data_IF_585809807612
#
_entry.id   IF_585809807612
#
_cell.length_a   1.000
_cell.length_b   1.000
_cell.length_c   1.000
_cell.angle_alpha   90.00
_cell.angle_beta   90.00
_cell.angle_gamma   90.00
#
_symmetry.space_group_name_H-M   'P 1'
#
loop_
_entity.id
_entity.type
_entity.pdbx_description
1 polymer ?
#
# COMPACT_ATOMS: atom_id res chain seq x y z
N UNK A 1 -6.35 -48.84 -10.27
CA UNK A 1 -5.00 -48.17 -9.30
C UNK A 1 -3.91 -48.27 -9.86
N UNK A 2 -3.39 -47.07 -10.20
CA UNK A 2 -2.15 -46.78 -10.32
C UNK A 2 -1.10 -46.51 -9.43
N UNK A 3 0.13 -47.65 -10.25
CA UNK A 3 0.97 -47.71 -9.18
C UNK A 3 1.66 -46.15 -8.65
N UNK A 4 1.73 -46.04 -7.67
CA UNK A 4 2.36 -44.64 -7.08
C UNK A 4 3.89 -44.97 -6.75
N UNK A 5 4.38 -44.51 -8.20
CA UNK A 5 6.33 -44.79 -7.73
C UNK A 5 6.95 -44.76 -6.26
N UNK A 6 6.85 -46.14 -6.03
CA UNK A 6 7.86 -45.92 -4.91
C UNK A 6 8.81 -46.57 -5.03
N UNK A 7 9.44 -45.37 -5.13
CA UNK A 7 11.17 -45.62 -5.08
C UNK A 7 11.81 -46.48 -4.36
N UNK A 8 12.58 -47.75 -5.11
CA UNK A 8 13.44 -49.11 -4.55
C UNK A 8 14.58 -48.42 -3.03
N UNK A 9 13.93 -48.97 -2.15
CA UNK A 9 14.50 -48.61 -1.20
C UNK A 9 16.31 -48.99 -1.29
N UNK A 10 16.76 -50.19 -2.14
CA UNK A 10 17.98 -50.81 -2.20
C UNK A 10 18.77 -49.53 -3.35
N UNK A 11 20.18 -49.34 -3.35
CA UNK A 11 20.90 -48.74 -4.67
C UNK A 11 21.04 -50.21 -5.59
N UNK A 12 20.99 -51.47 -5.48
CA UNK A 12 21.45 -52.23 -6.68
C UNK A 12 20.16 -52.64 -7.27
N UNK A 13 18.91 -52.06 -6.53
CA UNK A 13 17.69 -52.55 -7.61
C UNK A 13 17.59 -51.00 -8.20
N UNK A 14 17.71 -49.67 -7.81
CA UNK A 14 17.85 -48.63 -8.82
C UNK A 14 18.72 -48.52 -9.60
N UNK A 15 19.77 -49.40 -9.33
CA UNK A 15 20.65 -49.46 -10.68
C UNK A 15 20.63 -50.69 -11.85
N UNK A 16 19.49 -51.69 -11.52
CA UNK A 16 18.89 -52.79 -12.54
C UNK A 16 18.21 -51.93 -13.77
N UNK A 17 18.80 -51.82 -14.66
CA UNK A 17 18.70 -51.48 -16.38
C UNK A 17 17.80 -52.21 -17.26
N UNK A 18 16.94 -52.06 -17.01
CA UNK A 18 15.34 -53.19 -17.90
C UNK A 18 15.51 -53.01 -19.02
N UNK A 19 16.27 -53.73 -19.95
CA UNK A 19 16.80 -53.65 -21.29
C UNK A 19 15.48 -53.07 -22.43
N UNK A 20 14.41 -53.82 -21.35
CA UNK A 20 13.15 -53.47 -22.24
C UNK A 20 12.08 -52.77 -21.28
N UNK A 21 11.11 -51.43 -22.38
CA UNK A 21 10.11 -50.72 -21.68
C UNK A 21 8.94 -51.15 -22.07
N UNK A 22 7.90 -51.45 -21.80
CA UNK A 22 6.77 -51.30 -22.33
C UNK A 22 5.93 -49.91 -22.67
N UNK A 23 5.96 -49.16 -23.58
CA UNK A 23 5.19 -47.87 -23.80
C UNK A 23 3.40 -47.87 -24.67
N UNK A 24 2.95 -47.21 -24.07
CA UNK A 24 1.79 -47.53 -24.81
C UNK A 24 1.68 -46.56 -25.50
N UNK A 25 1.17 -46.51 -27.01
CA UNK A 25 1.11 -45.20 -28.10
C UNK A 25 -0.27 -45.61 -28.83
N UNK A 26 -0.99 -44.45 -29.12
CA UNK A 26 -2.35 -44.00 -29.48
C UNK A 26 -1.83 -44.35 -30.89
N UNK A 27 -2.76 -45.43 -31.69
CA UNK A 27 -2.18 -45.43 -33.01
C UNK A 27 -4.28 -45.21 -33.51
N UNK A 28 -4.29 -44.44 -34.85
CA UNK A 28 -5.87 -44.15 -34.79
C UNK A 28 -6.73 -45.60 -35.00
N UNK A 29 -6.28 -46.92 -34.91
CA UNK A 29 -7.11 -47.79 -34.36
C UNK A 29 -7.69 -48.08 -33.13
N UNK A 30 -6.77 -47.19 -31.84
CA UNK A 30 -6.79 -47.48 -30.15
C UNK A 30 -5.63 -47.20 -30.35
N UNK A 31 -5.22 -47.21 -28.40
CA UNK A 31 -4.22 -47.47 -27.98
C UNK A 31 -3.40 -49.03 -28.04
N UNK A 32 -2.29 -48.99 -28.38
CA UNK A 32 -1.39 -50.29 -28.50
C UNK A 32 -0.09 -50.44 -27.58
N UNK A 33 0.14 -51.23 -26.71
CA UNK A 33 1.10 -51.21 -25.84
C UNK A 33 2.06 -52.01 -27.13
N UNK A 34 3.83 -51.29 -27.37
CA UNK A 34 4.49 -51.67 -27.79
C UNK A 34 6.01 -51.72 -27.05
N UNK A 35 7.01 -53.06 -26.72
CA UNK A 35 8.01 -52.75 -26.15
C UNK A 35 8.95 -52.74 -26.56
N UNK A 36 9.39 -51.41 -26.44
CA UNK A 36 11.11 -50.89 -27.22
C UNK A 36 12.41 -51.41 -26.36
N UNK A 37 13.25 -51.72 -27.01
CA UNK A 37 14.53 -52.10 -26.40
C UNK A 37 15.24 -50.72 -25.87
N UNK A 38 16.23 -50.24 -25.02
CA UNK A 38 16.59 -49.35 -24.09
C UNK A 38 18.17 -49.49 -24.69
N UNK A 39 18.75 -48.96 -25.47
CA UNK A 39 19.88 -48.65 -25.86
C UNK A 39 20.55 -48.25 -24.46
N UNK A 40 21.57 -48.42 -23.68
CA UNK A 40 21.88 -47.52 -22.36
C UNK A 40 23.23 -46.77 -22.89
N UNK A 41 23.75 -45.98 -23.70
CA UNK A 41 25.27 -45.69 -23.95
C UNK A 41 25.89 -45.07 -22.74
N UNK A 42 26.38 -45.81 -21.91
CA UNK A 42 27.21 -45.10 -20.87
C UNK A 42 28.74 -45.73 -20.92
N UNK A 43 29.61 -44.70 -20.63
CA UNK A 43 30.79 -45.67 -20.50
C UNK A 43 30.50 -46.70 -19.67
N UNK A 44 31.67 -47.47 -19.86
CA UNK A 44 32.09 -48.88 -18.70
C UNK A 44 32.74 -48.28 -17.54
N UNK A 45 33.38 -47.51 -18.31
CA UNK A 45 34.37 -47.27 -16.77
C UNK A 45 34.03 -45.37 -16.50
N UNK A 46 33.70 -44.51 -15.10
CA UNK A 46 33.68 -43.07 -14.72
C UNK A 46 34.70 -42.30 -15.71
N UNK A 47 34.61 -41.46 -15.94
CA UNK A 47 35.32 -40.52 -16.67
C UNK A 47 36.70 -39.93 -15.47
N UNK A 48 37.72 -39.83 -16.22
CA UNK A 48 38.91 -39.38 -15.15
C UNK A 48 38.42 -37.77 -15.42
N UNK A 49 38.50 -36.94 -14.15
CA UNK A 49 38.07 -35.87 -13.99
C UNK A 49 39.39 -34.95 -13.61
N UNK A 50 40.36 -35.23 -13.44
CA UNK A 50 41.41 -34.86 -13.00
C UNK A 50 41.83 -35.60 -11.32
N UNK A 51 43.43 -35.79 -11.33
CA UNK A 51 43.78 -36.02 -9.68
C UNK A 51 44.88 -36.60 -9.66
N UNK A 52 45.90 -37.31 -8.89
CA UNK A 52 47.52 -37.47 -8.99
C UNK A 52 47.28 -39.06 -8.72
N UNK A 53 48.43 -39.79 -9.66
CA UNK A 53 49.06 -40.75 -9.55
C UNK A 53 49.89 -40.79 -8.42
N UNK A 54 50.34 -41.85 -7.10
CA UNK A 54 51.33 -41.51 -6.83
C UNK A 54 52.03 -42.60 -7.20
N UNK A 55 53.66 -42.39 -7.32
CA UNK A 55 54.77 -42.98 -8.59
C UNK A 55 55.15 -44.23 -8.05
N UNK A 56 54.97 -44.59 -6.68
CA UNK A 56 55.87 -45.53 -6.22
C UNK A 56 54.88 -46.65 -5.69
N UNK A 57 53.31 -46.49 -5.11
CA UNK A 57 52.60 -47.18 -4.83
C UNK A 57 51.63 -47.48 -6.39
N UNK A 58 51.23 -46.92 -7.47
CA UNK A 58 50.58 -46.77 -8.28
C UNK A 58 48.94 -46.32 -7.87
N UNK A 59 48.64 -46.26 -7.01
CA UNK A 59 47.48 -45.64 -6.97
C UNK A 59 47.14 -44.29 -7.01
N UNK A 60 45.61 -44.16 -7.80
CA UNK A 60 45.38 -42.68 -8.60
C UNK A 60 44.02 -42.63 -6.96
N UNK A 61 44.31 -41.06 -6.81
CA UNK A 61 43.91 -40.27 -5.89
C UNK A 61 42.73 -39.35 -7.11
N UNK A 62 41.60 -38.76 -7.07
CA UNK A 62 40.64 -38.58 -8.09
C UNK A 62 40.55 -37.11 -6.94
N UNK A 63 40.21 -35.88 -7.63
CA UNK A 63 40.04 -34.85 -6.99
C UNK A 63 38.29 -35.31 -6.48
N UNK A 64 38.28 -34.52 -5.00
CA UNK A 64 36.90 -34.54 -4.13
C UNK A 64 35.35 -34.38 -4.95
N UNK A 65 36.09 -33.68 -6.21
CA UNK A 65 34.40 -33.67 -6.93
C UNK A 65 33.83 -34.97 -7.33
N UNK A 66 35.06 -35.76 -7.94
CA UNK A 66 34.86 -36.77 -8.62
C UNK A 66 34.46 -38.08 -7.20
N UNK A 67 34.78 -38.20 -6.18
CA UNK A 67 34.74 -38.66 -5.52
C UNK A 67 33.55 -38.93 -4.45
N UNK A 68 32.40 -38.16 -4.06
CA UNK A 68 31.76 -37.77 -3.75
C UNK A 68 30.37 -38.25 -4.70
N UNK A 69 29.73 -39.64 -4.88
CA UNK A 69 28.09 -39.57 -5.65
C UNK A 69 27.32 -38.19 -5.04
N UNK A 70 27.02 -36.97 -5.31
CA UNK A 70 26.24 -35.80 -4.60
C UNK A 70 24.80 -36.85 -5.00
N UNK A 71 24.52 -37.67 -3.82
CA UNK A 71 23.21 -37.46 -3.83
C UNK A 71 22.27 -36.09 -3.99
N UNK A 72 21.57 -36.80 -5.11
CA UNK A 72 20.38 -35.59 -5.73
C UNK A 72 19.85 -34.61 -4.97
N UNK A 73 19.38 -34.98 -3.52
CA UNK A 73 18.81 -34.40 -2.61
C UNK A 73 19.81 -33.19 -2.15
N UNK A 74 20.84 -33.15 -2.40
CA UNK A 74 21.72 -31.80 -1.89
C UNK A 74 22.14 -30.97 -2.82
N UNK A 75 21.62 -29.47 -3.10
CA UNK A 75 21.47 -28.44 -3.71
C UNK A 75 21.53 -28.43 -5.00
N UNK A 76 20.88 -28.29 -5.51
CA UNK A 76 20.67 -27.78 -6.94
C UNK A 76 19.33 -28.45 -7.96
N UNK A 77 18.29 -29.14 -7.34
CA UNK A 77 17.27 -29.77 -7.79
C UNK A 77 16.44 -28.65 -8.41
N UNK A 78 16.61 -27.64 -7.85
CA UNK A 78 15.72 -26.05 -8.30
C UNK A 78 16.30 -25.54 -10.02
N UNK A 79 17.41 -26.54 -10.09
CA UNK A 79 18.17 -26.28 -11.62
C UNK A 79 17.74 -27.40 -12.69
N UNK A 80 16.83 -28.74 -11.72
CA UNK A 80 16.64 -29.68 -12.61
C UNK A 80 15.75 -30.04 -13.26
N UNK A 81 14.42 -28.87 -12.45
CA UNK A 81 13.29 -29.05 -13.10
C UNK A 81 13.88 -27.52 -14.49
N UNK A 82 13.30 -28.06 -15.32
CA UNK A 82 13.40 -27.33 -16.77
C UNK A 82 12.31 -26.20 -16.77
N UNK A 83 13.05 -24.61 -16.00
CA UNK A 83 12.76 -23.89 -16.48
C UNK A 83 12.42 -23.11 -17.48
N UNK A 84 11.12 -23.83 -18.45
CA UNK A 84 11.41 -23.06 -19.65
C UNK A 84 11.46 -21.56 -19.87
N UNK A 85 12.38 -20.62 -20.37
CA UNK A 85 12.41 -18.95 -20.07
C UNK A 85 11.98 -18.44 -22.00
N UNK A 86 11.04 -18.22 -22.43
CA UNK A 86 11.04 -17.75 -23.92
C UNK A 86 11.72 -16.81 -23.61
N UNK A 87 13.14 -16.48 -23.91
CA UNK A 87 13.38 -14.71 -24.60
C UNK A 87 13.42 -14.45 -25.62
N UNK A 88 12.44 -13.94 -26.14
CA UNK A 88 12.59 -13.50 -28.05
C UNK A 88 13.36 -11.78 -27.77
N UNK A 89 14.21 -11.93 -28.29
CA UNK A 89 15.45 -10.48 -28.79
C UNK A 89 13.73 -9.67 -30.03
N UNK A 90 13.62 -8.79 -29.68
CA UNK A 90 12.76 -8.27 -30.80
C UNK A 90 13.62 -7.34 -31.67
N UNK A 91 13.95 -8.18 -32.66
CA UNK A 91 15.01 -7.23 -33.89
C UNK A 91 13.72 -6.60 -34.87
N UNK A 92 14.09 -4.83 -35.44
CA UNK A 92 13.61 -4.46 -36.30
C UNK A 92 14.22 -4.72 -37.44
N UNK A 93 13.83 -5.78 -38.27
CA UNK A 93 14.27 -6.23 -39.58
C UNK A 93 13.80 -5.56 -40.34
N UNK A 94 14.61 -5.21 -41.65
CA UNK A 94 14.32 -4.46 -42.68
C UNK A 94 14.93 -5.12 -43.92
N UNK A 95 14.19 -5.47 -44.81
CA UNK A 95 14.96 -5.70 -46.04
C UNK A 95 15.23 -5.04 -47.03
N UNK A 96 16.53 -5.66 -47.34
CA UNK A 96 17.27 -5.23 -48.78
C UNK A 96 17.63 -6.10 -50.05
N UNK A 97 17.75 -5.14 -51.14
CA UNK A 97 17.34 -5.70 -52.11
C UNK A 97 19.14 -5.87 -52.76
N UNK A 98 19.53 -6.46 -53.53
CA UNK A 98 20.68 -6.73 -54.34
C UNK A 98 20.33 -7.16 -55.71
N UNK A 99 21.18 -6.59 -56.68
CA UNK A 99 20.93 -6.50 -58.50
C UNK A 99 22.09 -7.22 -58.55
N UNK A 100 22.20 -8.03 -59.35
CA UNK A 100 23.14 -8.42 -60.62
C UNK A 100 23.27 -8.03 -61.62
N UNK A 101 24.23 -8.00 -62.28
CA UNK A 101 24.71 -7.57 -63.73
C UNK A 101 23.80 -8.49 -64.67
N UNK A 102 23.35 -7.85 -65.61
CA UNK A 102 22.61 -8.62 -66.62
C UNK A 102 22.99 -8.39 -67.53
N UNK A 103 23.51 -9.61 -68.74
CA UNK A 103 24.24 -9.33 -69.85
C UNK A 103 22.86 -9.12 -70.64
N UNK A 104 23.31 -8.44 -72.10
CA UNK A 104 22.28 -8.93 -73.22
C UNK A 104 23.30 -8.16 -74.60
N UNK A 105 23.04 -9.04 -75.54
CA UNK A 105 23.79 -9.13 -76.81
C UNK A 105 22.70 -8.73 -77.98
N UNK A 106 23.16 -7.61 -79.19
CA UNK A 106 22.31 -7.73 -79.78
C UNK A 106 23.39 -8.17 -81.28
N UNK A 107 22.33 -8.35 -82.37
CA UNK A 107 22.79 -9.09 -83.62
C UNK A 107 22.48 -7.50 -84.57
N UNK A 108 23.58 -7.10 -85.22
CA UNK A 108 22.72 -6.24 -85.84
C UNK A 108 23.11 -7.00 -87.79
N UNK A 109 21.25 -7.00 -88.62
CA UNK A 109 21.39 -7.90 -90.07
C UNK A 109 22.52 -7.90 -90.69
N UNK A 110 23.48 -8.50 -91.27
CA UNK A 110 24.14 -8.59 -92.10
C UNK A 110 23.92 -9.58 -93.59
N UNK A 111 24.66 -8.87 -94.44
CA UNK A 111 24.09 -9.73 -95.76
C UNK A 111 24.62 -11.01 -95.77
N UNK A 112 23.63 -12.05 -96.05
CA UNK A 112 24.11 -13.84 -95.91
C UNK A 112 23.93 -14.44 -94.24
N UNK A 113 23.36 -13.54 -93.76
CA UNK A 113 23.13 -14.20 -92.59
C UNK A 113 21.49 -14.20 -92.31
N UNK A 114 21.18 -15.57 -92.11
CA UNK A 114 19.58 -16.02 -91.37
C UNK A 114 19.47 -14.98 -89.85
N UNK A 115 19.18 -14.43 -89.55
CA UNK A 115 18.44 -13.64 -88.40
C UNK A 115 16.50 -13.53 -88.58
N UNK A 116 16.05 -14.37 -87.26
CA UNK A 116 14.64 -14.01 -86.93
C UNK A 116 14.47 -12.16 -86.63
N UNK A 117 13.94 -11.61 -87.62
CA UNK A 117 13.81 -10.22 -87.32
C UNK A 117 12.12 -10.14 -86.85
N UNK A 118 11.40 -10.69 -85.83
CA UNK A 118 10.31 -10.49 -86.09
C UNK A 118 10.31 -9.68 -84.06
N UNK A 119 10.55 -8.37 -84.58
CA UNK A 119 10.10 -7.22 -83.27
C UNK A 119 9.08 -6.31 -83.83
N UNK A 120 7.97 -6.18 -82.49
CA UNK A 120 7.67 -4.99 -82.17
C UNK A 120 7.90 -4.11 -82.91
N UNK A 121 7.44 -3.40 -83.82
CA UNK A 121 7.81 -2.01 -84.31
C UNK A 121 7.42 -1.02 -82.58
N UNK A 122 8.28 0.25 -82.59
CA UNK A 122 7.90 1.06 -81.31
C UNK A 122 7.21 2.31 -81.86
N UNK A 123 6.52 3.24 -81.64
CA UNK A 123 6.36 4.86 -82.03
C UNK A 123 7.06 5.27 -81.30
N UNK A 124 8.14 6.19 -81.77
CA UNK A 124 8.94 6.88 -80.79
C UNK A 124 8.08 8.20 -79.91
N UNK A 125 8.16 8.42 -78.72
CA UNK A 125 7.41 9.41 -78.56
C UNK A 125 7.92 10.65 -78.14
N UNK A 126 7.65 11.44 -77.56
CA UNK A 126 8.28 12.81 -76.90
C UNK A 126 9.85 12.37 -75.80
N UNK A 127 10.38 12.87 -76.29
CA UNK A 127 12.36 12.34 -76.10
C UNK A 127 12.20 13.55 -74.91
N UNK A 128 12.52 13.21 -72.99
CA UNK A 128 13.33 14.26 -72.39
C UNK A 128 14.30 14.44 -72.52
N UNK A 129 15.16 15.26 -72.55
CA UNK A 129 16.34 15.69 -72.42
C UNK A 129 17.09 15.69 -71.11
N UNK A 130 18.11 15.24 -70.77
CA UNK A 130 18.29 15.50 -69.16
C UNK A 130 18.29 16.86 -68.38
N UNK A 131 18.25 17.91 -68.95
CA UNK A 131 18.26 19.10 -68.55
C UNK A 131 17.18 19.12 -68.22
N UNK A 132 15.87 19.32 -68.87
CA UNK A 132 14.39 19.40 -68.76
C UNK A 132 14.49 18.33 -67.63
N UNK A 133 14.92 17.35 -67.83
CA UNK A 133 14.54 16.22 -66.16
C UNK A 133 14.77 16.80 -65.63
N UNK A 134 16.41 17.49 -64.89
CA UNK A 134 16.52 17.99 -64.26
C UNK A 134 15.69 19.10 -63.48
N UNK A 135 15.10 20.38 -64.39
CA UNK A 135 14.45 21.09 -64.10
C UNK A 135 13.30 20.60 -63.78
N UNK A 136 12.97 19.68 -64.00
CA UNK A 136 11.36 18.91 -63.49
C UNK A 136 11.54 18.79 -61.69
N UNK A 137 12.61 17.81 -61.98
CA UNK A 137 13.23 17.64 -60.55
C UNK A 137 13.26 18.34 -59.63
N UNK A 138 13.58 19.42 -59.72
CA UNK A 138 14.24 20.58 -58.83
C UNK A 138 12.70 21.65 -58.18
N UNK A 139 12.00 21.71 -59.65
CA UNK A 139 10.77 22.01 -59.06
C UNK A 139 9.57 21.10 -58.26
N UNK A 140 9.96 20.01 -58.72
CA UNK A 140 9.38 18.56 -57.96
C UNK A 140 9.63 18.65 -56.28
N UNK A 141 11.07 19.09 -56.28
CA UNK A 141 11.64 19.22 -55.08
C UNK A 141 11.75 20.64 -54.16
N UNK A 142 11.36 21.45 -55.35
CA UNK A 142 10.66 22.72 -54.41
C UNK A 142 9.67 22.45 -53.66
N UNK A 143 8.36 22.27 -54.73
CA UNK A 143 6.72 21.78 -53.85
C UNK A 143 6.97 20.70 -52.84
N UNK A 144 7.85 19.42 -52.66
CA UNK A 144 7.82 19.01 -51.66
C UNK A 144 8.51 19.38 -50.56
N UNK A 145 9.18 20.48 -50.38
CA UNK A 145 9.98 21.28 -49.73
C UNK A 145 9.30 22.29 -49.14
N UNK A 146 8.61 22.54 -49.81
CA UNK A 146 6.85 23.59 -49.42
C UNK A 146 6.35 23.03 -48.50
N UNK A 147 5.83 22.03 -49.13
CA UNK A 147 4.70 21.00 -48.29
C UNK A 147 5.36 20.26 -46.95
N UNK A 148 6.45 20.09 -46.89
CA UNK A 148 6.93 19.20 -45.42
C UNK A 148 7.64 20.62 -44.54
N UNK A 149 8.11 21.54 -44.89
CA UNK A 149 8.18 22.72 -44.01
C UNK A 149 6.58 23.36 -43.70
N UNK A 150 5.36 23.21 -43.85
CA UNK A 150 4.23 23.19 -43.76
C UNK A 150 3.86 21.84 -42.42
N UNK A 151 4.72 20.61 -42.74
CA UNK A 151 3.61 19.82 -42.08
C UNK A 151 4.54 19.88 -40.81
N UNK A 152 5.90 20.19 -40.60
CA UNK A 152 6.66 20.25 -39.85
C UNK A 152 6.21 21.61 -38.77
N UNK A 153 6.11 22.82 -39.37
CA UNK A 153 5.06 24.09 -38.32
C UNK A 153 3.99 23.46 -37.97
N UNK A 154 3.26 22.82 -38.66
CA UNK A 154 1.43 22.36 -38.01
C UNK A 154 1.98 21.42 -36.73
N UNK A 155 3.26 20.53 -36.84
CA UNK A 155 3.50 18.91 -36.19
C UNK A 155 4.23 20.04 -34.63
N UNK A 156 4.44 21.46 -35.17
CA UNK A 156 5.46 21.84 -33.87
C UNK A 156 3.95 22.57 -33.13
N UNK A 157 3.47 23.24 -33.90
CA UNK A 157 1.94 24.25 -33.28
C UNK A 157 0.98 23.06 -32.55
N UNK A 158 0.99 22.02 -33.15
CA UNK A 158 0.09 20.95 -32.18
C UNK A 158 0.91 20.38 -31.37
N UNK A 159 1.78 20.52 -30.70
CA UNK A 159 3.30 20.19 -29.89
C UNK A 159 2.80 21.20 -28.50
N UNK A 160 3.02 22.50 -29.40
CA UNK A 160 2.68 23.97 -28.12
C UNK A 160 1.32 23.96 -27.72
N UNK A 161 0.08 23.43 -28.62
CA UNK A 161 -1.07 23.48 -27.88
C UNK A 161 -1.29 22.38 -26.90
N UNK A 162 -0.74 21.01 -27.10
CA UNK A 162 -0.82 20.10 -26.22
C UNK A 162 0.09 20.81 -24.85
N UNK A 163 1.14 21.37 -24.97
CA UNK A 163 1.97 21.78 -23.63
C UNK A 163 0.99 22.71 -23.31
N UNK A 164 0.26 23.88 -23.79
CA UNK A 164 -0.71 24.85 -23.63
C UNK A 164 -1.95 24.45 -22.94
N UNK A 165 -2.50 23.18 -23.06
CA UNK A 165 -3.45 22.78 -22.90
C UNK A 165 -2.94 21.91 -21.23
N UNK A 166 -2.08 21.33 -21.21
CA UNK A 166 -1.75 20.83 -19.79
C UNK A 166 -1.09 21.85 -18.61
N UNK A 167 -0.51 22.97 -19.51
CA UNK A 167 -0.43 24.14 -18.53
C UNK A 167 -1.59 24.76 -18.12
N UNK A 168 -2.72 24.96 -18.37
CA UNK A 168 -3.86 25.46 -18.35
C UNK A 168 -4.68 24.10 -17.02
N UNK A 169 -4.51 23.33 -17.44
CA UNK A 169 -5.08 21.70 -16.76
C UNK A 169 -4.55 21.88 -15.08
N UNK A 170 -2.76 22.43 -15.37
CA UNK A 170 -1.93 22.59 -13.95
C UNK A 170 -2.57 23.88 -13.13
N UNK A 171 -2.89 24.56 -13.38
CA UNK A 171 -3.54 25.61 -13.49
C UNK A 171 -4.68 25.79 -12.85
N UNK A 172 -6.08 24.88 -13.28
CA UNK A 172 -7.28 24.79 -12.97
C UNK A 172 -6.93 24.16 -11.60
N UNK A 173 -6.03 22.86 -11.67
CA UNK A 173 -5.81 21.98 -10.65
C UNK A 173 -5.20 22.91 -9.54
N UNK A 174 -4.52 23.16 -9.38
CA UNK A 174 -3.67 24.52 -8.01
C UNK A 174 -4.88 25.78 -7.96
N UNK A 175 -5.61 25.96 -8.92
CA UNK A 175 -7.05 26.87 -8.27
C UNK A 175 -7.89 26.21 -7.80
N UNK A 176 -8.70 24.69 -7.94
CA UNK A 176 -9.08 24.26 -7.43
C UNK A 176 -8.28 23.56 -5.91
N UNK A 177 -6.95 23.54 -5.80
CA UNK A 177 -6.70 23.03 -4.64
C UNK A 177 -6.81 24.47 -3.58
N UNK A 178 -6.34 25.57 -3.93
CA UNK A 178 -6.31 26.28 -3.47
C UNK A 178 -7.51 26.61 -2.80
N UNK A 179 -9.35 26.82 -3.12
CA UNK A 179 -10.39 27.02 -3.24
C UNK A 179 -10.58 26.14 -2.27
N UNK A 180 -10.24 24.25 -2.44
CA UNK A 180 -10.64 23.43 -1.66
C UNK A 180 -9.77 23.78 -0.37
N UNK A 181 -8.70 24.05 -0.17
CA UNK A 181 -7.87 24.56 0.93
C UNK A 181 -8.48 25.55 2.43
N UNK A 182 -9.10 26.79 1.52
CA UNK A 182 -9.49 28.28 1.95
C UNK A 182 -10.72 27.37 2.10
N UNK A 183 -11.79 26.30 1.67
CA UNK A 183 -13.03 26.06 1.55
C UNK A 183 -12.93 25.15 2.81
N UNK A 184 -11.79 24.27 3.52
CA UNK A 184 -11.57 23.23 4.61
C UNK A 184 -10.97 24.27 5.69
N UNK A 185 -10.81 25.53 5.52
CA UNK A 185 -10.19 26.47 6.72
C UNK A 185 -11.63 27.49 7.39
N UNK A 186 -12.42 27.40 6.03
CA UNK A 186 -13.84 28.21 6.49
C UNK A 186 -14.71 27.30 7.18
N UNK A 187 -14.59 25.71 7.29
CA UNK A 187 -15.16 24.65 7.55
C UNK A 187 -14.80 24.47 8.91
N UNK A 188 -13.57 24.44 8.65
CA UNK A 188 -12.64 24.37 10.19
C UNK A 188 -13.32 25.51 11.04
N UNK A 189 -13.45 26.66 11.02
CA UNK A 189 -13.54 27.58 11.31
C UNK A 189 -15.51 27.93 12.27
N UNK A 190 -15.54 27.57 11.01
CA UNK A 190 -17.37 27.40 11.76
C UNK A 190 -16.99 26.34 13.19
N UNK A 191 -16.86 25.09 12.41
CA UNK A 191 -16.60 23.61 12.93
C UNK A 191 -16.46 24.79 14.88
N UNK A 192 -15.49 24.92 14.95
CA UNK A 192 -14.66 25.29 16.13
C UNK A 192 -15.99 26.58 16.74
N UNK A 193 -16.46 27.41 15.81
CA UNK A 193 -17.54 27.95 16.49
C UNK A 193 -18.71 27.46 17.06
N UNK A 194 -18.75 26.08 16.16
CA UNK A 194 -20.23 25.33 17.01
C UNK A 194 -19.64 24.39 18.26
N UNK A 195 -18.68 23.99 17.75
CA UNK A 195 -18.04 23.06 18.86
C UNK A 195 -16.42 23.58 19.47
N UNK A 196 -16.79 24.24 20.61
CA UNK A 196 -15.70 24.70 20.55
C UNK A 196 -14.74 23.85 21.89
N UNK A 197 -13.42 23.66 21.50
CA UNK A 197 -12.81 22.83 22.98
C UNK A 197 -11.86 23.05 23.28
N UNK A 198 -10.70 24.33 22.52
CA UNK A 198 -9.87 25.03 22.97
C UNK A 198 -9.84 25.82 24.04
N UNK A 199 -8.97 26.88 24.72
CA UNK A 199 -9.41 27.58 25.58
C UNK A 199 -9.15 29.09 24.75
N UNK A 200 -8.49 28.96 23.57
CA UNK A 200 -8.68 29.93 22.48
C UNK A 200 -9.98 30.14 21.99
N UNK A 201 -10.89 28.60 21.54
CA UNK A 201 -11.93 28.85 20.83
C UNK A 201 -12.79 29.63 21.94
N UNK A 202 -12.84 29.69 23.03
CA UNK A 202 -13.96 29.77 24.07
C UNK A 202 -13.88 31.04 24.05
N UNK A 203 -11.86 31.89 23.48
CA UNK A 203 -11.72 33.42 24.32
C UNK A 203 -12.28 34.37 22.49
N UNK A 204 -12.52 33.69 21.52
CA UNK A 204 -12.81 33.92 20.16
C UNK A 204 -14.43 34.32 20.38
N UNK A 205 -15.10 33.06 21.17
CA UNK A 205 -16.81 33.51 21.55
C UNK A 205 -16.83 34.39 22.42
N UNK A 206 -16.39 34.70 23.31
CA UNK A 206 -15.86 35.97 24.29
C UNK A 206 -16.08 37.14 24.02
N UNK A 207 -14.80 37.14 22.80
CA UNK A 207 -14.83 38.57 22.22
C UNK A 207 -15.51 38.60 21.16
N UNK A 208 -16.54 37.76 20.51
CA UNK A 208 -16.91 38.30 19.97
C UNK A 208 -18.73 38.84 20.58
N UNK A 209 -19.08 38.13 21.36
CA UNK A 209 -20.08 38.31 22.51
C UNK A 209 -19.79 40.03 23.10
N UNK A 210 -18.72 39.89 23.57
CA UNK A 210 -18.00 41.46 24.06
C UNK A 210 -17.85 42.31 22.96
N UNK A 211 -18.05 42.24 21.14
CA UNK A 211 -17.98 43.07 20.39
C UNK A 211 -19.22 42.99 20.12
N UNK A 212 -20.44 42.55 19.90
CA UNK A 212 -21.87 42.57 19.88
C UNK A 212 -22.53 42.93 21.00
N UNK A 213 -22.13 43.31 21.94
CA UNK A 213 -22.65 43.88 23.72
C UNK A 213 -22.42 45.13 23.43
N UNK A 214 -21.05 45.64 22.90
CA UNK A 214 -20.75 46.77 22.61
C UNK A 214 -21.67 47.50 21.67
N UNK A 215 -21.52 46.75 20.39
CA UNK A 215 -22.13 47.36 19.11
C UNK A 215 -23.89 47.60 19.10
N UNK A 216 -24.46 46.83 20.33
CA UNK A 216 -25.88 47.37 20.51
C UNK A 216 -25.96 48.12 21.73
N UNK A 217 -24.81 48.36 22.74
CA UNK A 217 -25.08 49.62 23.48
C UNK A 217 -24.89 50.69 22.87
N UNK A 218 -23.88 50.63 21.83
CA UNK A 218 -24.03 51.91 20.85
C UNK A 218 -25.09 52.36 19.98
N UNK A 219 -26.05 51.19 19.64
CA UNK A 219 -27.11 51.57 18.81
C UNK A 219 -28.50 52.05 19.84
N UNK A 220 -28.28 50.95 21.01
CA UNK A 220 -29.38 52.20 21.92
C UNK A 220 -28.93 53.01 22.18
N UNK A 221 -28.03 53.29 22.77
CA UNK A 221 -27.61 55.15 22.65
C UNK A 221 -27.27 55.76 22.12
N UNK A 222 -27.64 55.61 20.09
CA UNK A 222 -27.72 56.23 19.22
C UNK A 222 -29.15 56.68 19.19
N UNK A 223 -30.09 56.10 19.15
CA UNK A 223 -31.62 55.68 18.84
C UNK A 223 -32.82 56.43 20.07
N UNK A 224 -31.99 57.71 20.50
CA UNK A 224 -33.09 59.04 20.76
C UNK A 224 -33.85 58.23 21.65
N UNK A 225 -33.88 57.24 22.31
CA UNK A 225 -35.03 56.50 22.66
C UNK A 225 -35.49 57.49 24.27
N UNK A 226 -36.65 57.62 24.64
CA UNK A 226 -36.47 58.22 26.26
C UNK A 226 -36.51 57.39 26.88
N UNK A 227 -35.97 57.34 28.39
CA UNK A 227 -34.79 57.26 29.56
C UNK A 227 -35.78 55.67 29.53
N UNK A 228 -36.66 55.73 29.51
CA UNK A 228 -37.71 54.69 30.18
C UNK A 228 -37.37 52.93 29.37
N UNK A 229 -37.64 53.73 28.13
CA UNK A 229 -37.44 52.78 26.90
C UNK A 229 -36.30 51.87 26.89
N UNK A 230 -35.22 53.31 27.00
CA UNK A 230 -34.09 53.01 26.73
C UNK A 230 -33.28 52.11 28.27
N UNK A 231 -33.52 52.05 29.43
CA UNK A 231 -33.38 51.03 30.41
C UNK A 231 -33.82 49.66 30.01
N UNK A 232 -35.18 49.89 29.86
CA UNK A 232 -35.64 48.44 29.35
C UNK A 232 -34.94 47.72 28.27
N UNK A 233 -34.55 48.23 27.03
CA UNK A 233 -33.75 47.78 26.25
C UNK A 233 -32.33 47.38 26.84
N UNK A 234 -31.71 48.26 27.59
CA UNK A 234 -30.50 47.81 28.25
C UNK A 234 -30.90 46.58 29.09
N UNK A 235 -32.12 46.28 29.62
CA UNK A 235 -32.85 44.98 30.58
C UNK A 235 -32.51 43.93 30.01
N UNK A 236 -33.03 44.25 28.86
CA UNK A 236 -33.16 42.86 27.75
C UNK A 236 -31.63 42.69 27.12
N UNK A 237 -31.09 43.16 26.91
CA UNK A 237 -29.92 43.09 26.60
C UNK A 237 -28.88 42.46 27.40
N UNK A 238 -29.26 42.96 28.84
CA UNK A 238 -28.26 42.15 29.61
C UNK A 238 -28.89 41.07 29.53
N UNK A 239 -30.22 40.52 30.07
CA UNK A 239 -30.98 39.32 30.17
C UNK A 239 -30.60 38.58 28.44
N UNK A 240 -30.20 38.79 27.79
CA UNK A 240 -29.50 38.07 26.16
C UNK A 240 -28.15 37.58 26.60
N UNK A 241 -27.44 38.66 27.39
CA UNK A 241 -26.20 38.24 27.61
C UNK A 241 -25.45 37.35 28.19
N UNK A 242 -26.66 37.54 29.55
CA UNK A 242 -26.31 36.22 31.09
C UNK A 242 -26.85 34.61 29.91
N UNK A 243 -27.97 34.51 29.44
CA UNK A 243 -28.38 33.79 28.54
C UNK A 243 -27.37 32.87 27.80
N UNK A 244 -26.46 33.70 26.75
CA UNK A 244 -25.29 33.84 26.19
C UNK A 244 -24.50 33.04 27.25
N UNK A 245 -24.11 33.75 28.30
CA UNK A 245 -22.93 33.44 28.71
C UNK A 245 -22.99 32.36 29.63
N UNK A 246 -24.03 31.66 29.90
CA UNK A 246 -24.54 30.86 30.49
C UNK A 246 -24.30 29.47 29.32
N UNK A 247 -25.19 30.04 28.16
CA UNK A 247 -24.46 28.86 26.63
C UNK A 247 -23.21 28.39 27.04
N UNK A 248 -22.05 29.43 27.08
CA UNK A 248 -20.83 29.39 26.79
C UNK A 248 -20.67 28.19 27.95
N UNK A 249 -21.16 28.62 29.21
CA UNK A 249 -20.42 27.83 30.21
C UNK A 249 -20.95 26.79 30.26
N UNK A 250 -22.08 25.92 29.61
CA UNK A 250 -22.27 24.84 29.05
C UNK A 250 -21.87 23.97 28.47
N UNK A 251 -21.42 24.86 27.06
CA UNK A 251 -20.21 24.13 26.45
C UNK A 251 -18.97 24.37 26.85
N UNK A 252 -18.26 24.89 27.82
CA UNK A 252 -17.41 24.67 28.30
C UNK A 252 -16.97 23.49 29.48
N UNK A 253 -18.19 23.26 30.03
CA UNK A 253 -18.02 21.91 30.74
C UNK A 253 -18.67 20.40 29.59
N UNK A 254 -19.12 20.76 29.06
CA UNK A 254 -19.04 19.24 28.07
C UNK A 254 -18.14 19.19 27.12
N UNK A 255 -17.52 20.25 26.60
CA UNK A 255 -15.75 19.97 26.05
C UNK A 255 -14.65 19.64 27.28
N UNK A 256 -15.11 20.35 28.09
CA UNK A 256 -13.74 19.46 29.33
C UNK A 256 -14.57 18.09 29.59
N UNK A 257 -15.21 17.85 29.59
CA UNK A 257 -15.86 16.03 29.83
C UNK A 257 -15.55 15.69 28.30
N UNK A 258 -15.74 16.19 27.36
CA UNK A 258 -15.45 15.47 25.68
C UNK A 258 -13.75 15.41 25.62
N UNK A 259 -12.70 16.74 26.22
CA UNK A 259 -11.32 16.57 26.35
C UNK A 259 -10.88 15.41 27.22
N UNK A 260 -11.49 15.41 28.12
CA UNK A 260 -10.61 14.31 29.71
C UNK A 260 -11.24 12.78 28.60
N UNK A 261 -11.88 12.95 28.16
CA UNK A 261 -12.49 11.25 27.41
C UNK A 261 -11.24 11.14 26.58
N UNK A 262 -11.68 11.91 25.48
CA UNK A 262 -10.20 12.14 24.79
C UNK A 262 -9.23 12.18 25.06
N UNK A 263 -8.27 12.87 26.13
CA UNK A 263 -7.40 12.52 26.60
C UNK A 263 -7.14 11.40 27.34
N UNK A 264 -8.03 10.84 28.22
CA UNK A 264 -8.05 9.30 28.42
C UNK A 264 -8.05 8.08 27.34
N UNK A 265 -8.54 8.55 26.59
CA UNK A 265 -8.45 7.29 24.92
C UNK A 265 -6.62 7.63 24.44
N UNK A 266 -6.01 8.67 24.24
CA UNK A 266 -4.87 9.27 23.95
C UNK A 266 -3.83 8.60 24.51
N UNK A 267 -3.86 8.96 25.57
CA UNK A 267 -2.93 8.22 26.99
C UNK A 267 -3.24 6.35 26.89
N UNK A 268 -3.98 6.12 26.93
CA UNK A 268 -4.51 4.78 26.76
C UNK A 268 -3.49 4.09 25.43
N UNK A 269 -3.98 4.43 24.28
CA UNK A 269 -3.08 4.42 23.29
C UNK A 269 -1.46 4.68 23.11
N UNK A 270 -1.21 5.99 23.34
CA UNK A 270 0.20 6.33 23.62
C UNK A 270 0.80 5.06 24.70
N UNK A 271 0.50 4.74 25.61
CA UNK A 271 0.93 3.63 26.34
C UNK A 271 0.72 2.06 25.41
N UNK A 272 -0.02 1.72 24.63
CA UNK A 272 -0.17 0.87 23.72
C UNK A 272 1.10 0.47 22.56
N UNK A 273 1.41 1.40 22.44
CA UNK A 273 2.19 1.93 21.13
C UNK A 273 3.06 1.09 21.48
N UNK A 274 3.95 0.26 19.98
CA UNK A 274 5.21 -0.10 20.08
C UNK A 274 6.42 0.72 20.21
N UNK A 275 7.49 -0.03 20.96
CA UNK A 275 8.61 0.66 20.84
C UNK A 275 9.58 0.72 20.02
N UNK A 276 10.61 1.95 20.31
CA UNK A 276 11.24 2.41 18.74
C UNK A 276 12.32 2.09 19.43
N UNK A 277 12.92 0.92 19.23
CA UNK A 277 14.55 0.75 19.42
C UNK A 277 15.49 1.21 18.09
N UNK A 278 16.26 1.82 18.44
CA UNK A 278 17.63 2.12 17.57
C UNK A 278 18.57 1.01 17.56
N UNK A 279 19.12 0.29 16.52
CA UNK A 279 19.94 -0.22 16.35
C UNK A 279 21.06 0.34 16.24
N UNK A 280 21.80 -0.22 16.19
CA UNK A 280 23.95 0.34 15.89
C UNK A 280 24.18 0.82 14.86
N UNK A 281 23.08 0.29 14.23
CA UNK A 281 23.38 0.56 12.43
C UNK A 281 22.33 1.81 12.19
N UNK A 282 22.05 2.31 13.00
CA UNK A 282 20.61 3.78 12.90
C UNK A 282 19.82 3.41 12.01
N UNK A 283 19.02 2.08 11.67
CA UNK A 283 17.92 2.10 11.79
C UNK A 283 16.82 1.60 13.01
N UNK A 284 15.60 2.02 12.98
CA UNK A 284 14.87 2.46 13.75
C UNK A 284 13.57 0.69 13.46
N UNK A 285 13.82 -0.26 14.81
CA UNK A 285 12.83 -1.03 14.78
C UNK A 285 11.58 -0.85 15.43
N UNK A 286 10.21 -1.65 15.30
CA UNK A 286 9.20 -1.08 15.70
C UNK A 286 8.88 -2.49 16.73
N UNK A 287 9.45 -2.46 18.32
CA UNK A 287 8.97 -3.70 19.10
C UNK A 287 8.03 -3.88 19.68
N UNK A 288 7.20 -4.80 19.79
CA UNK A 288 6.21 -5.00 20.72
C UNK A 288 7.29 -5.60 22.27
N UNK A 289 7.06 -5.07 22.99
CA UNK A 289 7.33 -5.35 24.82
C UNK A 289 6.02 -6.13 25.18
N UNK A 290 6.33 -7.17 26.41
CA UNK A 290 5.34 -7.65 27.26
C UNK A 290 4.64 -6.69 27.66
N UNK A 291 5.00 -5.47 28.46
CA UNK A 291 4.56 -4.22 28.57
C UNK A 291 3.58 -3.69 27.87
N UNK A 292 4.10 -3.47 26.56
CA UNK A 292 3.17 -2.56 25.89
C UNK A 292 2.17 -3.82 24.95
N UNK A 293 2.79 -4.65 25.14
CA UNK A 293 1.13 -5.83 24.79
C UNK A 293 0.42 -5.86 25.76
N UNK A 294 0.62 -5.62 27.30
CA UNK A 294 -0.36 -5.81 28.23
C UNK A 294 -1.10 -4.59 28.38
N UNK A 295 -0.69 -3.83 28.05
CA UNK A 295 -1.05 -2.04 27.59
C UNK A 295 -1.57 -1.95 26.86
N UNK A 296 -1.94 -2.72 25.77
CA UNK A 296 -2.73 -3.06 24.44
C UNK A 296 -3.94 -3.76 24.72
N UNK A 297 -3.81 -5.01 25.33
CA UNK A 297 -5.31 -5.75 26.05
C UNK A 297 -5.65 -4.79 27.00
N UNK A 298 -5.06 -4.08 27.85
CA UNK A 298 -5.99 -3.07 28.71
C UNK A 298 -6.63 -2.07 28.38
N UNK A 299 -6.33 -1.58 27.26
CA UNK A 299 -6.96 -0.68 26.53
C UNK A 299 -8.02 -0.94 25.65
N UNK A 300 -7.69 -2.67 24.85
CA UNK A 300 -8.67 -2.94 24.09
C UNK A 300 -9.64 -3.69 25.23
N UNK A 301 -9.77 -3.66 26.57
CA UNK A 301 -11.07 -4.13 27.42
C UNK A 301 -11.76 -2.71 27.90
N UNK A 302 -10.39 -1.76 27.95
CA UNK A 302 -11.79 -0.17 28.39
C UNK A 302 -12.49 -0.18 27.52
N UNK A 303 -11.90 -0.09 26.10
CA UNK A 303 -12.93 0.33 24.45
C UNK A 303 -13.94 -0.42 24.46
N UNK A 304 -13.55 -1.76 25.19
CA UNK A 304 -15.03 -2.91 25.12
C UNK A 304 -15.69 -2.57 26.26
N UNK A 305 -15.52 -2.00 27.52
CA UNK A 305 -16.26 -1.71 28.60
C UNK A 305 -17.19 -0.27 28.04
N UNK A 306 -16.31 0.70 26.99
CA UNK A 306 -17.63 1.96 27.17
C UNK A 306 -17.89 1.78 25.60
N UNK A 307 -18.57 0.48 25.04
CA UNK A 307 -19.03 0.03 23.48
C UNK A 307 -19.99 0.24 24.28
N UNK A 308 -21.85 0.93 23.64
CA UNK A 308 -22.69 1.12 23.89
C UNK A 308 -23.47 0.06 22.20
N UNK A 309 -24.80 -0.85 22.86
CA UNK A 309 -25.19 -1.82 21.88
C UNK A 309 -25.08 -3.07 21.94
N UNK A 310 -24.18 -3.18 23.07
CA UNK A 310 -24.09 -5.09 23.33
C UNK A 310 -24.80 -5.68 23.63
N UNK A 311 -24.85 -6.92 23.30
CA UNK A 311 -25.74 -7.83 23.80
C UNK A 311 -25.62 -8.37 24.90
N UNK A 312 -26.80 -8.82 26.13
CA UNK A 312 -26.78 -9.07 27.59
C UNK A 312 -25.19 -10.17 27.58
N UNK A 313 -24.99 -10.90 26.84
CA UNK A 313 -24.37 -12.16 26.43
C UNK A 313 -22.70 -11.57 26.23
N UNK A 314 -22.56 -11.18 25.16
CA UNK A 314 -21.29 -10.32 24.95
C UNK A 314 -20.60 -9.36 25.99
N UNK A 315 -22.24 -8.58 27.14
CA UNK A 315 -21.23 -7.75 28.27
C UNK A 315 -20.76 -8.51 29.39
N UNK A 316 -21.55 -9.62 29.17
CA UNK A 316 -21.00 -10.75 30.25
C UNK A 316 -19.71 -11.22 29.92
N UNK A 317 -19.12 -12.14 28.82
CA UNK A 317 -18.28 -12.67 28.04
C UNK A 317 -17.06 -11.33 28.58
N UNK A 318 -17.36 -9.68 28.19
CA UNK A 318 -16.09 -8.70 28.46
C UNK A 318 -16.00 -8.80 29.71
N UNK A 319 -17.26 -8.41 30.87
CA UNK A 319 -17.28 -8.63 32.35
C UNK A 319 -16.72 -9.73 33.08
N UNK A 320 -16.28 -11.15 32.10
CA UNK A 320 -15.63 -12.16 32.61
C UNK A 320 -14.14 -12.10 32.63
N UNK A 321 -14.09 -11.68 31.10
CA UNK A 321 -12.77 -11.35 30.77
C UNK A 321 -11.52 -9.73 31.61
N UNK A 322 -12.12 -9.19 32.30
CA UNK A 322 -12.39 -7.97 32.81
C UNK A 322 -12.01 -8.54 34.44
N UNK A 323 -13.14 -9.26 34.87
CA UNK A 323 -12.91 -9.96 36.32
C UNK A 323 -11.29 -10.46 36.25
N UNK A 324 -11.15 -11.53 35.05
CA UNK A 324 -9.59 -12.12 35.03
C UNK A 324 -8.66 -11.37 35.05
N UNK A 325 -8.06 -10.61 34.81
CA UNK A 325 -7.07 -9.66 33.62
C UNK A 325 -6.90 -9.12 35.52
N UNK A 326 -8.10 -8.46 36.45
CA UNK A 326 -8.07 -7.76 37.50
C UNK A 326 -7.47 -8.63 38.75
N UNK A 327 -8.25 -9.99 38.55
CA UNK A 327 -7.68 -11.23 39.78
C UNK A 327 -6.19 -11.34 39.95
N UNK A 328 -5.50 -11.11 39.11
CA UNK A 328 -3.73 -10.78 39.30
C UNK A 328 -3.22 -10.19 40.27
N UNK A 329 -4.14 -9.33 40.74
CA UNK A 329 -3.64 -8.61 42.18
C UNK A 329 -4.27 -8.27 43.42
N UNK A 330 -4.02 -8.42 44.31
CA UNK A 330 -4.82 -8.27 45.32
C UNK A 330 -4.94 -6.76 46.12
N UNK A 331 -5.66 -6.10 46.08
CA UNK A 331 -5.41 -4.67 46.64
C UNK A 331 -7.06 -4.32 46.45
N UNK A 332 -7.67 -3.33 47.45
CA UNK A 332 -8.69 -2.89 47.77
C UNK A 332 -9.59 -2.15 46.18
N UNK A 333 -8.64 -1.36 45.17
CA UNK A 333 -9.10 -1.35 43.60
C UNK A 333 -9.63 -2.64 43.08
N UNK A 334 -9.16 -3.87 43.16
CA UNK A 334 -9.35 -4.37 42.48
C UNK A 334 -10.40 -5.62 42.89
N UNK A 335 -10.78 -5.71 44.58
CA UNK A 335 -11.53 -6.45 45.25
C UNK A 335 -13.07 -5.37 44.96
N UNK A 336 -12.78 -3.70 44.88
CA UNK A 336 -14.02 -3.10 45.05
C UNK A 336 -14.52 -3.29 43.34
N UNK A 337 -14.02 -3.14 42.61
CA UNK A 337 -13.94 -3.82 41.29
C UNK A 337 -14.80 -4.92 40.69
N UNK A 338 -14.06 -6.05 41.27
CA UNK A 338 -14.91 -7.25 41.50
C UNK A 338 -16.29 -7.45 41.91
N UNK A 339 -16.52 -6.77 42.99
CA UNK A 339 -17.60 -6.92 43.51
C UNK A 339 -18.65 -6.22 42.19
N UNK A 340 -18.14 -5.05 41.74
CA UNK A 340 -19.18 -4.27 40.79
C UNK A 340 -19.13 -4.49 39.76
N UNK A 341 -18.64 -5.51 39.27
CA UNK A 341 -18.74 -6.77 38.00
C UNK A 341 -19.14 -7.62 38.56
N UNK A 342 -19.43 -8.50 39.71
CA UNK A 342 -20.66 -9.27 39.60
C UNK A 342 -21.75 -9.11 39.92
N UNK A 343 -21.75 -7.93 40.57
CA UNK A 343 -23.31 -6.89 40.97
C UNK A 343 -23.74 -6.56 39.45
N UNK A 344 -22.97 -6.20 38.55
CA UNK A 344 -23.75 -5.92 37.00
C UNK A 344 -23.93 -7.50 36.37
N UNK A 345 -23.10 -8.73 36.14
CA UNK A 345 -23.22 -9.58 35.69
C UNK A 345 -24.66 -9.95 36.79
N UNK A 346 -24.90 -10.06 38.00
CA UNK A 346 -25.98 -10.56 38.56
C UNK A 346 -27.24 -9.79 38.07
N UNK A 347 -27.33 -8.75 37.55
CA UNK A 347 -28.22 -7.85 37.51
C UNK A 347 -28.61 -7.82 35.76
N UNK A 348 -27.63 -8.02 35.21
CA UNK A 348 -28.21 -8.62 33.96
C UNK A 348 -28.37 -10.16 33.53
N UNK A 349 -28.15 -10.87 34.28
CA UNK A 349 -28.74 -12.10 34.06
C UNK A 349 -30.20 -12.36 34.95
N UNK A 350 -30.48 -11.25 35.73
CA UNK A 350 -31.98 -10.80 35.97
C UNK A 350 -32.61 -10.25 35.00
N UNK A 351 -31.80 -9.85 33.96
CA UNK A 351 -33.22 -9.42 33.02
C UNK A 351 -33.11 -7.40 33.14
N UNK A 352 -32.09 -6.96 33.80
CA UNK A 352 -32.63 -5.28 34.42
C UNK A 352 -31.93 -4.66 32.70
N UNK A 353 -32.82 -3.33 32.95
CA UNK A 353 -32.73 -2.59 31.59
C UNK A 353 -31.83 -1.93 31.91
N UNK A 354 -30.85 -1.48 30.30
CA UNK A 354 -29.44 -1.19 30.34
C UNK A 354 -29.10 0.11 31.04
N UNK A 355 -30.68 1.33 30.70
CA UNK A 355 -30.37 2.83 31.36
C UNK A 355 -30.49 2.72 33.22
N UNK A 356 -30.40 1.56 33.47
CA UNK A 356 -30.83 1.22 35.01
C UNK A 356 -29.38 1.08 35.30
N UNK A 357 -28.48 0.87 34.65
CA UNK A 357 -26.79 -0.08 34.81
C UNK A 357 -26.15 1.29 34.85
N UNK A 358 -26.40 2.05 33.77
CA UNK A 358 -25.53 3.51 33.53
C UNK A 358 -24.59 4.20 34.43
N UNK A 359 -25.37 4.04 36.19
CA UNK A 359 -24.28 4.18 37.12
C UNK A 359 -23.09 3.56 37.42
N UNK A 360 -23.84 2.31 37.16
CA UNK A 360 -23.00 1.58 37.62
C UNK A 360 -21.67 0.83 36.67
N UNK A 361 -22.17 1.03 35.13
CA UNK A 361 -21.21 0.73 34.53
C UNK A 361 -19.74 1.83 34.53
N UNK A 362 -20.12 3.26 34.44
CA UNK A 362 -19.63 4.37 34.80
C UNK A 362 -18.76 4.29 35.85
N UNK A 363 -19.07 3.52 37.19
CA UNK A 363 -18.28 3.54 38.25
C UNK A 363 -16.90 2.34 37.82
N UNK A 364 -17.59 1.35 37.68
CA UNK A 364 -16.80 0.03 36.98
C UNK A 364 -15.82 0.65 36.00
N UNK A 365 -15.93 1.57 35.01
CA UNK A 365 -15.38 2.15 33.94
C UNK A 365 -14.03 3.03 34.32
N UNK A 366 -14.94 3.56 35.24
CA UNK A 366 -13.89 4.75 35.83
C UNK A 366 -12.57 4.31 37.17
N UNK A 367 -13.35 2.96 37.37
CA UNK A 367 -12.21 2.09 38.18
C UNK A 367 -11.05 1.40 37.83
N UNK A 368 -11.49 0.88 36.61
CA UNK A 368 -10.54 0.06 35.61
C UNK A 368 -10.00 0.99 34.98
N UNK A 369 -10.18 2.45 34.34
CA UNK A 369 -9.51 3.60 34.05
C UNK A 369 -8.26 3.69 35.12
N UNK A 370 -8.14 4.13 36.18
CA UNK A 370 -7.41 3.90 37.11
C UNK A 370 -6.78 2.77 37.47
N UNK A 371 -7.11 1.74 37.18
CA UNK A 371 -6.21 0.55 36.93
C UNK A 371 -5.32 0.35 36.10
N UNK A 372 -5.69 1.12 34.90
CA UNK A 372 -4.83 1.18 33.63
C UNK A 372 -3.61 2.22 33.60
N UNK A 373 -4.06 2.88 34.72
CA UNK A 373 -3.14 4.39 34.75
C UNK A 373 -2.23 4.09 35.72
N UNK A 374 -2.54 3.13 36.96
CA UNK A 374 -1.06 2.65 37.57
C UNK A 374 -0.14 1.70 37.36
N UNK A 375 0.92 2.42 37.85
CA UNK A 375 2.06 1.65 37.26
C UNK A 375 2.11 0.13 37.89
N UNK A 376 2.03 -0.10 39.16
CA UNK A 376 2.19 -1.53 39.55
C UNK A 376 1.00 -2.33 38.75
N UNK A 377 -0.03 -2.37 37.90
CA UNK A 377 -0.43 -3.06 37.16
C UNK A 377 -0.38 -2.70 35.55
N UNK A 378 0.02 -1.65 35.26
CA UNK A 378 0.23 -1.25 33.85
C UNK A 378 1.87 -0.49 33.89
N UNK A 379 2.67 -1.23 33.55
CA UNK A 379 4.27 -0.46 33.98
C UNK A 379 4.59 0.09 33.09
N UNK A 380 4.08 0.91 31.65
CA UNK A 380 3.98 1.85 30.90
C UNK A 380 3.35 2.86 30.97
N UNK A 381 2.85 2.93 31.96
CA UNK A 381 1.88 4.14 32.86
C UNK A 381 2.91 5.05 33.28
N UNK A 382 3.98 4.68 34.08
CA UNK A 382 4.46 5.15 34.47
C UNK A 382 5.54 6.34 33.61
N UNK A 383 4.87 6.42 32.56
CA UNK A 383 5.58 7.42 31.42
C UNK A 383 4.64 8.44 31.40
N UNK A 384 3.37 8.58 32.58
CA UNK A 384 2.30 9.29 32.08
C UNK A 384 2.32 10.13 33.49
N UNK A 385 2.48 9.18 34.40
CA UNK A 385 3.33 10.23 36.09
C UNK A 385 4.54 11.50 35.44
N UNK A 386 3.79 12.75 35.68
CA UNK A 386 4.72 13.59 36.44
C UNK A 386 5.61 13.05 37.50
N UNK A 387 6.88 12.95 36.95
CA UNK A 387 7.90 12.77 37.94
C UNK A 387 8.27 14.42 38.31
N UNK A 388 8.68 14.92 39.33
CA UNK A 388 9.03 16.26 39.43
C UNK A 388 10.98 16.01 39.03
N UNK A 389 11.30 16.83 38.52
CA UNK A 389 12.63 16.75 37.91
C UNK A 389 13.77 16.36 38.82
N UNK A 390 13.77 16.80 40.18
CA UNK A 390 14.43 16.40 41.30
C UNK A 390 14.90 14.80 41.62
N UNK A 391 14.12 14.34 40.98
CA UNK A 391 13.86 12.60 41.26
C UNK A 391 14.85 11.91 39.86
N UNK A 392 14.55 12.34 39.14
CA UNK A 392 14.88 12.16 37.72
C UNK A 392 16.63 12.26 37.51
N UNK A 393 17.39 13.24 37.99
CA UNK A 393 19.09 13.41 38.13
C UNK A 393 19.99 12.18 38.90
N UNK A 394 18.85 11.38 39.65
CA UNK A 394 20.01 10.59 40.69
C UNK A 394 20.13 9.28 39.96
N UNK A 395 20.08 8.71 39.12
CA UNK A 395 20.21 7.24 38.14
C UNK A 395 20.99 7.87 36.88
#
# INVERSE_FOLDING_TARGET
MVDNGLIPSDLNSFMERPARHEVTVMRPSGPTKINVDIEYNLPEHKPFLGGFKNRVTGEEYHHVAGQTALLPHQRGLDKLIDKFHRACQTQITTSGDAQTAREFGCQTPFFHQYINDEYPTLNAGEYMLAKDELVIREVSALKIQRVTRGLFARQTVAKMRLELEEEKKEMEEQEKKVQAELEHKRMVEIERRRHPRTAADFKVLLDELAAWHWQETQAINEGNHPEEERRKLLQDLLQKETELLHTIDRMKIEAKKQNTEYRNDKDLDTLSKKKLWQLTNGEIIKVRTPNSMRAKELRNLYRALKFEGVTADERIEILLLLKQTVKEFNCQLTQDMITLIDREADLLNRGRSEASLMGLRKRIETLFLQFCQTPEFNPESASLQKVPADVVAAD
#
